data_IF_187644130436
#
_entry.id   IF_187644130436
#
_cell.length_a   1.000
_cell.length_b   1.000
_cell.length_c   1.000
_cell.angle_alpha   90.00
_cell.angle_beta   90.00
_cell.angle_gamma   90.00
#
_symmetry.space_group_name_H-M   'P 1'
#
loop_
_entity.id
_entity.type
_entity.pdbx_description
1 polymer ?
#
# COMPACT_ATOMS: atom_id res chain seq x y z
N UNK A 1 28.66 -9.01 -11.39
CA UNK A 1 27.81 -7.64 -10.93
C UNK A 1 26.30 -8.63 -10.30
N UNK A 2 25.91 -7.48 -9.36
CA UNK A 2 24.70 -8.43 -8.57
C UNK A 2 23.90 -8.11 -9.30
N UNK A 3 22.61 -9.05 -9.70
CA UNK A 3 21.54 -9.23 -9.85
C UNK A 3 20.27 -9.17 -9.01
N UNK A 4 19.16 -8.19 -10.08
CA UNK A 4 17.75 -8.56 -9.08
C UNK A 4 17.05 -9.02 -10.04
N UNK A 5 16.24 -9.69 -9.32
CA UNK A 5 15.19 -10.00 -10.12
C UNK A 5 13.53 -9.17 -9.58
N UNK A 6 12.77 -8.40 -10.54
CA UNK A 6 11.78 -7.42 -9.48
C UNK A 6 10.54 -8.12 -10.46
N UNK A 7 9.54 -7.90 -10.00
CA UNK A 7 7.93 -8.49 -10.01
C UNK A 7 7.35 -7.49 -10.23
N UNK A 8 6.94 -7.39 -11.15
CA UNK A 8 5.88 -6.45 -12.24
C UNK A 8 6.62 -5.23 -12.87
N UNK A 9 6.03 -4.60 -13.66
CA UNK A 9 6.68 -3.66 -14.42
C UNK A 9 6.09 -2.50 -14.94
N UNK A 10 4.85 -2.04 -13.81
CA UNK A 10 4.01 -0.95 -14.32
C UNK A 10 4.82 0.00 -13.58
N UNK A 11 4.22 1.31 -13.60
CA UNK A 11 4.23 2.75 -12.86
C UNK A 11 4.76 2.40 -11.07
N UNK A 12 4.32 1.85 -10.73
CA UNK A 12 4.21 1.40 -9.62
C UNK A 12 5.88 0.58 -8.67
N UNK A 13 6.57 -0.48 -9.98
CA UNK A 13 8.08 -1.02 -9.71
C UNK A 13 8.76 0.14 -10.79
N UNK A 14 8.44 1.20 -11.34
CA UNK A 14 9.26 1.79 -11.30
C UNK A 14 10.14 2.53 -11.01
N UNK A 15 10.17 3.25 -9.69
CA UNK A 15 10.69 3.56 -8.69
C UNK A 15 12.09 2.78 -8.77
N UNK A 16 11.92 1.53 -8.44
CA UNK A 16 12.70 -0.19 -7.80
C UNK A 16 13.60 -0.46 -8.96
N UNK A 17 13.02 -0.56 -9.83
CA UNK A 17 13.87 -0.83 -11.71
C UNK A 17 15.05 0.54 -11.55
N UNK A 18 14.97 1.61 -11.37
CA UNK A 18 15.08 2.88 -11.53
C UNK A 18 16.64 2.56 -10.32
N UNK A 19 16.06 3.08 -9.14
CA UNK A 19 16.84 2.54 -7.89
C UNK A 19 17.80 1.47 -7.78
N UNK A 20 17.72 0.11 -8.89
CA UNK A 20 18.45 -1.21 -8.61
C UNK A 20 19.75 -0.53 -9.58
N UNK A 21 19.02 -0.16 -10.82
CA UNK A 21 20.47 0.62 -12.23
C UNK A 21 21.45 1.91 -11.26
N UNK A 22 20.84 2.70 -10.56
CA UNK A 22 21.54 3.51 -9.67
C UNK A 22 22.59 2.88 -8.99
N UNK A 23 22.40 2.29 -8.55
CA UNK A 23 22.96 1.39 -7.30
C UNK A 23 23.96 -0.04 -8.58
N UNK A 24 24.10 0.42 -9.75
CA UNK A 24 25.06 -0.80 -10.39
C UNK A 24 24.63 -2.06 -10.39
N UNK A 25 23.15 -2.07 -10.15
CA UNK A 25 22.91 -4.14 -10.20
C UNK A 25 22.08 -3.79 -11.48
N UNK A 26 22.18 -5.50 -11.73
CA UNK A 26 21.54 -5.71 -13.32
C UNK A 26 19.87 -6.04 -13.20
N UNK A 27 18.61 -5.81 -13.55
CA UNK A 27 17.66 -5.79 -13.31
C UNK A 27 16.91 -6.75 -14.54
N UNK A 28 16.47 -7.88 -13.76
CA UNK A 28 15.54 -8.98 -14.71
C UNK A 28 14.29 -8.56 -14.09
N UNK A 29 12.90 -8.27 -14.86
CA UNK A 29 12.16 -7.71 -14.40
C UNK A 29 10.78 -8.52 -15.51
N UNK A 30 10.11 -9.37 -14.86
CA UNK A 30 9.02 -10.18 -14.75
C UNK A 30 7.69 -9.47 -14.73
N UNK A 31 7.22 -9.63 -16.19
CA UNK A 31 5.28 -9.07 -15.85
C UNK A 31 4.59 -9.67 -17.03
N UNK A 32 3.53 -9.80 -17.63
CA UNK A 32 3.01 -9.72 -18.76
C UNK A 32 3.41 -8.32 -19.61
N UNK A 33 3.96 -8.79 -21.28
CA UNK A 33 3.85 -7.79 -21.91
C UNK A 33 2.42 -6.70 -22.70
N UNK A 34 2.93 -5.72 -22.04
CA UNK A 34 1.36 -5.05 -22.29
C UNK A 34 1.72 -3.59 -22.38
N UNK A 35 2.81 -3.60 -22.20
CA UNK A 35 3.50 -1.37 -22.82
C UNK A 35 3.93 -1.03 -21.49
N UNK A 36 4.10 -1.45 -20.01
CA UNK A 36 4.21 -1.13 -19.03
C UNK A 36 5.73 -0.62 -19.14
N UNK A 37 6.05 0.23 -18.33
CA UNK A 37 7.15 1.44 -18.35
C UNK A 37 8.17 0.80 -18.11
N UNK A 38 8.44 -0.26 -17.19
CA UNK A 38 9.48 -1.14 -16.71
C UNK A 38 9.75 -2.02 -18.20
N UNK A 39 8.86 -2.40 -18.78
CA UNK A 39 9.46 -3.25 -20.10
C UNK A 39 10.63 -2.50 -20.85
N UNK A 40 10.61 -1.27 -20.69
CA UNK A 40 11.39 -0.32 -21.45
C UNK A 40 12.64 0.15 -20.65
N UNK A 41 12.64 0.10 -19.56
CA UNK A 41 14.03 0.49 -18.29
C UNK A 41 14.64 -0.83 -17.76
N UNK A 42 14.42 -2.10 -17.98
CA UNK A 42 14.71 -2.44 -17.28
C UNK A 42 16.18 -3.16 -18.04
N UNK A 43 17.46 -3.79 -17.54
CA UNK A 43 18.16 -4.25 -18.74
C UNK A 43 17.78 -5.63 -19.44
N UNK A 44 17.11 -6.61 -18.61
CA UNK A 44 16.52 -7.67 -19.00
C UNK A 44 14.71 -7.49 -19.06
N UNK A 45 13.68 -7.60 -19.46
CA UNK A 45 12.87 -7.80 -19.27
C UNK A 45 12.05 -9.53 -20.20
N UNK A 46 11.46 -10.14 -19.57
CA UNK A 46 10.86 -11.55 -19.53
C UNK A 46 9.33 -11.13 -19.28
N UNK A 47 8.55 -11.80 -20.39
CA UNK A 47 7.29 -11.58 -20.52
C UNK A 47 6.41 -12.85 -20.32
N UNK A 48 6.78 -12.94 -18.63
CA UNK A 48 6.24 -13.62 -17.84
C UNK A 48 5.47 -13.60 -16.98
N UNK A 49 3.85 -14.02 -16.77
CA UNK A 49 2.82 -13.36 -15.59
C UNK A 49 3.42 -13.29 -14.15
N UNK A 50 3.45 -12.38 -13.37
CA UNK A 50 3.41 -12.36 -12.12
C UNK A 50 2.95 -13.59 -11.23
N UNK A 51 1.97 -14.12 -11.68
CA UNK A 51 1.45 -15.23 -10.83
C UNK A 51 1.87 -16.97 -11.60
N UNK A 52 3.37 -17.22 -12.46
CA UNK A 52 3.64 -18.07 -13.10
C UNK A 52 4.84 -17.97 -11.95
N UNK A 53 5.29 -18.47 -10.89
CA UNK A 53 5.95 -19.06 -9.99
C UNK A 53 6.56 -19.84 -10.34
N UNK A 54 6.33 -21.02 -10.86
CA UNK A 54 7.57 -22.00 -11.28
C UNK A 54 7.73 -21.36 -12.50
N UNK A 55 7.30 -20.91 -13.46
CA UNK A 55 8.14 -20.35 -14.59
C UNK A 55 9.63 -19.15 -14.27
N UNK A 56 9.08 -18.52 -13.56
CA UNK A 56 9.83 -17.16 -13.03
C UNK A 56 11.23 -17.89 -11.84
N UNK A 57 10.48 -19.12 -11.31
CA UNK A 57 11.65 -19.64 -10.18
C UNK A 57 12.64 -20.69 -11.60
N UNK A 58 12.23 -20.94 -12.64
CA UNK A 58 13.15 -21.75 -13.14
C UNK A 58 13.95 -20.04 -14.18
N UNK A 59 13.57 -19.62 -14.68
CA UNK A 59 13.88 -18.19 -15.20
C UNK A 59 15.53 -17.37 -14.16
N UNK A 60 14.69 -17.50 -12.74
CA UNK A 60 15.58 -16.67 -12.13
C UNK A 60 17.00 -17.55 -11.67
N UNK A 61 16.96 -19.32 -11.39
CA UNK A 61 17.44 -20.02 -11.38
C UNK A 61 19.01 -20.34 -12.40
N UNK A 62 18.27 -20.17 -13.58
CA UNK A 62 19.03 -19.95 -15.00
C UNK A 62 19.96 -18.65 -14.83
N UNK A 63 19.30 -17.71 -14.56
CA UNK A 63 20.19 -16.28 -14.63
C UNK A 63 20.98 -16.10 -13.30
N UNK A 64 20.89 -17.11 -12.20
CA UNK A 64 21.44 -16.59 -11.12
C UNK A 64 21.15 -15.72 -10.35
N UNK A 65 20.30 -15.26 -10.19
CA UNK A 65 19.68 -14.04 -8.89
C UNK A 65 20.67 -14.03 -7.77
N UNK A 66 21.11 -12.99 -7.21
CA UNK A 66 21.06 -12.16 -5.89
C UNK A 66 20.27 -12.29 -4.78
N UNK A 67 19.23 -11.32 -5.75
CA UNK A 67 18.13 -11.00 -4.73
C UNK A 67 16.59 -10.76 -5.81
N UNK A 68 15.60 -11.07 -5.26
CA UNK A 68 14.27 -10.95 -5.60
C UNK A 68 13.08 -9.94 -4.31
N UNK A 69 12.61 -8.74 -5.74
CA UNK A 69 11.43 -8.25 -4.71
C UNK A 69 10.38 -7.41 -5.42
N UNK A 70 9.55 -6.69 -4.85
CA UNK A 70 8.42 -6.40 -5.45
C UNK A 70 8.02 -5.17 -4.98
N UNK A 71 7.27 -4.22 -4.88
CA UNK A 71 6.71 -3.12 -4.51
C UNK A 71 5.05 -3.06 -5.15
N UNK A 72 4.33 -2.01 -3.97
CA UNK A 72 3.11 -1.73 -4.55
C UNK A 72 2.16 -2.60 -5.57
N UNK A 73 2.31 -4.01 -5.30
CA UNK A 73 1.53 -5.12 -5.69
C UNK A 73 1.34 -6.21 -4.44
N UNK A 74 0.14 -6.44 -3.79
CA UNK A 74 0.37 -7.50 -2.85
C UNK A 74 0.31 -8.89 -3.89
N UNK A 75 0.15 -9.46 -4.77
CA UNK A 75 0.53 -10.31 -5.37
C UNK A 75 1.86 -10.80 -6.10
N UNK A 76 2.27 -10.06 -6.08
CA UNK A 76 3.97 -9.61 -6.94
C UNK A 76 5.06 -10.37 -4.97
N UNK A 77 4.32 -10.24 -3.70
CA UNK A 77 4.58 -11.06 -3.03
C UNK A 77 4.56 -12.24 -2.78
N UNK A 78 3.73 -13.19 -3.91
CA UNK A 78 4.08 -14.69 -3.83
C UNK A 78 4.89 -15.35 -4.69
N UNK A 79 5.22 -14.74 -5.49
CA UNK A 79 6.07 -15.00 -6.36
C UNK A 79 7.75 -14.60 -5.88
N UNK A 80 8.13 -13.51 -5.09
CA UNK A 80 8.99 -13.07 -4.54
C UNK A 80 9.37 -14.19 -3.30
N UNK A 81 8.46 -14.82 -2.48
CA UNK A 81 8.88 -15.89 -1.69
C UNK A 81 8.43 -17.25 -2.13
N UNK A 82 8.13 -17.41 -2.70
CA UNK A 82 7.80 -18.69 -3.64
C UNK A 82 9.58 -18.89 -4.17
N UNK A 83 9.95 -17.98 -4.93
CA UNK A 83 10.81 -17.84 -5.49
C UNK A 83 12.63 -17.87 -4.89
N UNK A 84 12.62 -17.08 -3.73
CA UNK A 84 13.41 -16.64 -2.90
C UNK A 84 13.69 -17.86 -2.19
N UNK A 85 12.61 -18.39 -0.96
CA UNK A 85 12.93 -19.20 -0.35
C UNK A 85 13.40 -20.85 -1.09
N UNK A 86 12.74 -21.43 -2.05
CA UNK A 86 13.51 -22.36 -2.78
C UNK A 86 14.87 -22.54 -3.40
N UNK A 87 15.75 -20.40 -3.34
CA UNK A 87 16.87 -20.08 -4.18
C UNK A 87 17.71 -20.11 -2.39
N UNK A 88 17.30 -20.06 -1.60
CA UNK A 88 18.09 -19.67 -0.57
C UNK A 88 18.35 -18.56 -0.54
N UNK A 89 17.31 -17.34 -0.97
CA UNK A 89 17.34 -15.98 -0.43
C UNK A 89 16.33 -15.35 0.67
N UNK A 90 16.39 -14.17 0.74
CA UNK A 90 16.37 -13.32 1.33
C UNK A 90 14.46 -12.78 1.22
N UNK A 91 13.72 -13.43 2.13
CA UNK A 91 12.41 -13.40 1.97
C UNK A 91 11.02 -13.56 3.08
N UNK A 92 9.79 -12.99 2.68
CA UNK A 92 9.33 -13.42 4.22
C UNK A 92 8.66 -14.80 3.69
N UNK A 93 8.43 -16.14 4.11
CA UNK A 93 7.85 -17.14 4.41
C UNK A 93 6.48 -17.21 3.42
N UNK A 94 6.39 -17.95 3.40
CA UNK A 94 4.99 -18.27 2.52
C UNK A 94 3.70 -18.27 3.27
N UNK A 95 4.18 -18.80 4.80
CA UNK A 95 2.47 -18.52 5.59
C UNK A 95 2.64 -16.81 5.84
N UNK A 96 3.79 -16.30 6.11
CA UNK A 96 3.04 -14.43 6.32
C UNK A 96 3.03 -13.99 4.79
N UNK A 97 3.49 -14.82 3.55
CA UNK A 97 2.72 -14.15 2.92
C UNK A 97 1.18 -14.21 2.94
N UNK A 98 1.30 -15.80 2.73
CA UNK A 98 -0.32 -15.83 2.79
C UNK A 98 -1.65 -14.75 3.60
N UNK A 99 -0.92 -15.04 4.97
CA UNK A 99 -1.35 -14.42 5.96
C UNK A 99 -1.67 -12.86 5.57
N UNK A 100 -0.69 -12.00 4.74
CA UNK A 100 -0.48 -10.94 4.24
C UNK A 100 -1.80 -10.53 3.21
N UNK A 101 -1.53 -11.48 2.30
CA UNK A 101 -2.32 -11.11 0.91
C UNK A 101 -4.16 -11.62 1.29
N UNK A 102 -4.40 -12.24 2.41
CA UNK A 102 -5.72 -13.00 2.58
C UNK A 102 -6.51 -12.28 3.76
N UNK A 103 -7.46 -11.13 3.50
CA UNK A 103 -7.64 -10.43 4.38
C UNK A 103 -8.82 -11.47 5.64
N UNK A 104 -9.27 -12.81 5.46
CA UNK A 104 -9.99 -13.45 6.02
C UNK A 104 -8.45 -14.09 7.21
N UNK A 105 -7.41 -14.75 6.63
CA UNK A 105 -6.29 -15.40 7.64
C UNK A 105 -5.68 -14.21 8.35
N UNK A 106 -5.66 -13.22 7.70
CA UNK A 106 -5.12 -11.56 8.71
C UNK A 106 -6.11 -11.69 9.93
N UNK A 107 -7.41 -11.74 9.73
CA UNK A 107 -8.65 -10.89 10.83
C UNK A 107 -8.02 -12.65 11.79
N UNK A 108 -8.04 -13.42 11.21
CA UNK A 108 -7.83 -14.71 12.20
C UNK A 108 -6.43 -14.88 13.18
N UNK A 109 -5.26 -14.10 12.56
CA UNK A 109 -4.51 -13.91 12.80
C UNK A 109 -4.18 -12.77 14.24
N UNK A 110 -4.83 -11.73 13.74
CA UNK A 110 -5.16 -10.72 14.90
C UNK A 110 -5.76 -10.29 15.68
N UNK A 111 -6.94 -11.72 15.97
CA UNK A 111 -8.14 -12.25 16.86
C UNK A 111 -7.29 -12.96 17.87
N UNK A 112 -6.61 -14.09 17.68
CA UNK A 112 -5.64 -14.80 17.99
C UNK A 112 -4.46 -14.07 18.81
N UNK A 113 -4.33 -12.75 18.54
CA UNK A 113 -2.96 -12.35 19.00
C UNK A 113 -3.26 -11.16 19.53
N UNK A 114 -4.50 -10.48 19.34
CA UNK A 114 -5.27 -9.94 20.55
C UNK A 114 -4.76 -8.01 19.44
N UNK A 115 -4.27 -8.22 17.90
CA UNK A 115 -4.32 -7.07 17.43
C UNK A 115 -5.27 -6.12 17.33
N UNK A 116 -5.80 -4.99 17.41
CA UNK A 116 -6.64 -4.19 16.99
C UNK A 116 -7.02 -4.50 15.60
N UNK A 117 -7.86 -5.04 15.28
CA UNK A 117 -8.82 -5.04 14.10
C UNK A 117 -10.44 -5.01 14.19
N UNK A 118 -10.82 -4.71 12.94
CA UNK A 118 -12.20 -4.96 12.61
C UNK A 118 -13.11 -6.44 13.46
N UNK A 119 -13.55 -6.68 13.64
CA UNK A 119 -14.38 -8.13 13.58
C UNK A 119 -15.08 -8.32 12.59
N UNK A 120 -15.14 -9.73 12.27
CA UNK A 120 -15.27 -10.08 10.73
C UNK A 120 -16.02 -11.57 10.89
N UNK A 121 -16.46 -11.71 9.56
CA UNK A 121 -17.00 -13.07 9.07
C UNK A 121 -17.20 -13.01 8.00
N UNK A 122 -16.43 -14.21 7.78
CA UNK A 122 -16.14 -14.78 5.72
C UNK A 122 -17.42 -15.52 5.60
N UNK A 123 -17.73 -14.90 4.17
CA UNK A 123 -19.35 -15.48 4.12
C UNK A 123 -18.95 -16.57 2.40
N UNK A 124 -19.29 -17.32 2.19
CA UNK A 124 -19.35 -17.77 1.25
C UNK A 124 -20.29 -17.86 0.29
N UNK A 125 -21.36 -17.26 0.50
CA UNK A 125 -22.58 -16.58 -0.30
C UNK A 125 -23.71 -16.34 0.64
N UNK A 126 -24.58 -15.69 -0.05
CA UNK A 126 -25.82 -14.39 0.60
C UNK A 126 -26.89 -15.90 1.66
N UNK A 127 -26.75 -17.08 1.37
CA UNK A 127 -27.24 -17.71 2.79
C UNK A 127 -26.64 -17.42 3.80
N UNK A 128 -25.45 -17.76 4.08
CA UNK A 128 -24.76 -17.49 4.88
C UNK A 128 -24.85 -16.47 5.92
N UNK A 129 -25.57 -15.71 5.06
CA UNK A 129 -25.42 -14.34 5.89
C UNK A 129 -26.91 -14.16 6.73
N UNK A 130 -28.19 -15.36 6.59
CA UNK A 130 -29.15 -14.89 6.95
C UNK A 130 -29.09 -15.55 8.29
N UNK A 131 -28.18 -16.46 8.55
CA UNK A 131 -27.50 -16.95 9.98
C UNK A 131 -26.67 -16.13 11.13
N UNK A 132 -26.20 -14.72 10.28
CA UNK A 132 -25.50 -13.86 11.34
C UNK A 132 -26.59 -12.78 11.50
N UNK A 133 -25.71 -12.42 12.76
CA UNK A 133 -26.23 -11.17 13.58
C UNK A 133 -24.97 -9.73 13.59
N UNK A 134 -25.71 -8.84 12.64
CA UNK A 134 -24.35 -7.80 12.28
C UNK A 134 -24.51 -6.65 13.30
N UNK A 135 -24.05 -5.64 14.36
CA UNK A 135 -24.25 -4.34 14.03
C UNK A 135 -23.68 -3.28 13.11
N UNK A 136 -24.97 -2.82 12.57
CA UNK A 136 -24.67 -2.00 11.19
C UNK A 136 -24.54 -0.60 11.55
N UNK A 137 -23.32 0.23 10.62
CA UNK A 137 -23.57 -0.19 9.40
C UNK A 137 -21.94 -1.50 9.25
N UNK A 138 -21.76 -2.11 8.29
CA UNK A 138 -20.59 -3.05 7.81
C UNK A 138 -20.37 -2.98 6.51
N UNK A 139 -19.12 -3.32 6.83
CA UNK A 139 -18.37 -3.61 5.28
C UNK A 139 -18.15 -4.77 5.01
N UNK A 140 -18.97 -4.57 3.45
CA UNK A 140 -18.38 -5.93 2.58
C UNK A 140 -17.32 -5.97 1.89
N UNK A 141 -16.44 -6.89 1.90
CA UNK A 141 -15.66 -6.79 0.71
C UNK A 141 -15.22 -8.06 0.59
N UNK A 142 -14.45 -8.17 -0.85
CA UNK A 142 -13.12 -9.29 -1.20
C UNK A 142 -11.92 -10.36 -0.08
N UNK A 143 -12.45 -11.24 -0.26
CA UNK A 143 -10.81 -11.81 1.03
C UNK A 143 -9.60 -11.37 0.06
N UNK A 144 -9.52 -11.32 -1.11
CA UNK A 144 -8.39 -11.70 -1.83
C UNK A 144 -7.79 -10.79 -2.59
N UNK A 145 -8.46 -9.21 -2.59
CA UNK A 145 -8.62 -7.98 -3.78
C UNK A 145 -7.79 -6.81 -3.00
N UNK A 146 -7.50 -6.04 -3.35
CA UNK A 146 -6.96 -4.86 -3.34
C UNK A 146 -7.71 -3.53 -4.02
N UNK A 147 -7.37 -2.57 -3.97
CA UNK A 147 -7.80 -0.82 -4.65
C UNK A 147 -9.33 -0.68 -4.31
N UNK A 148 -9.67 -0.93 -3.38
CA UNK A 148 -11.33 -0.62 -3.28
C UNK A 148 -12.45 -0.94 -4.28
N UNK A 149 -11.78 -2.15 -4.83
CA UNK A 149 -12.83 -2.86 -5.68
C UNK A 149 -13.27 -3.90 -5.00
N UNK A 150 -15.34 -3.55 -5.13
CA UNK A 150 -15.70 -4.52 -4.76
C UNK A 150 -15.93 -3.86 -3.31
N UNK A 151 -15.54 -3.30 -2.43
CA UNK A 151 -15.73 -2.86 -0.88
C UNK A 151 -17.25 -2.05 -0.73
N UNK A 152 -18.21 -2.58 0.05
CA UNK A 152 -19.44 -1.56 0.13
C UNK A 152 -19.48 -1.10 1.53
N UNK A 153 -20.35 -0.13 2.54
CA UNK A 153 -20.94 -0.04 3.18
C UNK A 153 -21.74 0.20 3.05
N UNK A 154 -22.54 -0.89 4.24
CA UNK A 154 -23.80 -1.68 4.29
C UNK A 154 -24.71 -1.09 5.86
N UNK A 155 -25.75 -0.59 5.43
CA UNK A 155 -26.08 0.01 6.80
C UNK A 155 -27.36 -0.95 7.36
N UNK A 156 -27.85 -1.97 6.21
CA UNK A 156 -28.93 -3.19 6.92
C UNK A 156 -28.94 -4.36 5.97
N UNK A 157 -29.45 -5.20 6.24
CA UNK A 157 -29.61 -6.58 5.99
C UNK A 157 -29.81 -7.02 4.79
N UNK A 158 -30.87 -6.15 3.97
CA UNK A 158 -31.34 -6.08 2.69
C UNK A 158 -29.65 -5.33 1.25
N UNK A 159 -28.98 -4.47 2.28
CA UNK A 159 -28.01 -4.11 1.42
C UNK A 159 -26.92 -4.87 1.59
N UNK A 160 -26.66 -5.77 2.28
CA UNK A 160 -25.62 -6.78 2.92
C UNK A 160 -26.12 -7.77 1.51
N UNK A 161 -27.07 -8.64 1.57
CA UNK A 161 -27.30 -9.67 0.40
C UNK A 161 -26.93 -9.08 -0.41
N UNK A 162 -27.24 -7.90 -1.50
CA UNK A 162 -26.46 -7.58 -3.02
C UNK A 162 -25.31 -6.96 -2.99
N UNK A 163 -24.55 -6.59 -1.81
CA UNK A 163 -23.18 -6.46 -1.41
C UNK A 163 -22.42 -7.76 -1.29
N UNK A 164 -22.71 -8.76 -0.69
CA UNK A 164 -22.34 -10.09 -0.84
C UNK A 164 -21.92 -10.83 -2.06
N UNK A 165 -22.98 -10.92 -3.04
CA UNK A 165 -23.09 -11.32 -4.34
C UNK A 165 -22.20 -10.25 -5.27
N UNK A 166 -22.09 -9.28 -5.56
CA UNK A 166 -21.33 -8.44 -5.40
C UNK A 166 -19.37 -8.92 -5.37
N UNK A 167 -19.62 -8.68 -4.35
CA UNK A 167 -18.30 -8.49 -3.58
C UNK A 167 -17.30 -9.92 -3.88
N UNK A 168 -18.05 -11.31 -4.04
CA UNK A 168 -17.98 -12.79 -4.53
C UNK A 168 -17.14 -12.83 -5.73
N UNK A 169 -18.29 -11.79 -7.20
CA UNK A 169 -18.32 -11.82 -8.37
C UNK A 169 -16.33 -11.05 -8.21
N UNK A 170 -16.04 -10.11 -7.19
CA UNK A 170 -14.54 -9.72 -7.75
C UNK A 170 -13.56 -10.84 -6.71
N UNK A 171 -13.93 -11.48 -5.75
CA UNK A 171 -12.98 -12.28 -5.50
C UNK A 171 -12.25 -13.43 -6.74
N UNK A 172 -10.94 -13.49 -5.80
CA UNK A 172 -10.57 -15.22 -7.16
C UNK A 172 -11.22 -16.59 -6.23
N UNK A 173 -10.85 -16.58 -4.98
CA UNK A 173 -11.37 -17.23 -4.02
C UNK A 173 -13.43 -17.75 -3.93
N UNK A 174 -13.79 -16.71 -4.58
CA UNK A 174 -15.44 -16.54 -4.12
C UNK A 174 -15.97 -16.76 -3.14
N UNK A 175 -15.25 -15.74 -2.03
CA UNK A 175 -15.87 -15.20 -1.05
C UNK A 175 -15.75 -14.19 -0.40
N UNK A 176 -16.23 -13.30 0.42
CA UNK A 176 -16.72 -11.99 1.19
C UNK A 176 -16.15 -12.39 2.63
N UNK A 177 -15.87 -10.89 2.98
CA UNK A 177 -15.62 -10.65 4.12
C UNK A 177 -16.42 -9.61 4.91
N UNK A 178 -17.47 -9.52 5.81
CA UNK A 178 -18.64 -8.56 6.17
C UNK A 178 -17.61 -8.20 7.85
N UNK A 179 -17.36 -6.68 7.50
CA UNK A 179 -16.67 -7.07 9.33
C UNK A 179 -17.46 -5.53 9.55
N UNK A 180 -17.69 -5.12 10.99
CA UNK A 180 -17.47 -3.88 11.77
C UNK A 180 -17.15 -2.69 11.09
N UNK A 181 -18.00 -1.72 11.18
CA UNK A 181 -17.29 -0.59 10.23
C UNK A 181 -16.20 0.24 10.98
N UNK A 182 -15.50 0.37 10.66
CA UNK A 182 -14.15 1.15 11.46
C UNK A 182 -14.58 2.65 11.12
N UNK A 183 -14.45 3.26 12.62
CA UNK A 183 -14.76 4.92 11.96
C UNK A 183 -13.60 5.24 12.18
N UNK A 184 -13.34 7.22 11.63
CA UNK A 184 -12.05 7.65 12.29
C UNK A 184 -11.52 8.30 10.84
N UNK A 185 -10.48 8.72 10.97
CA UNK A 185 -9.05 8.93 9.93
C UNK A 185 -8.80 7.92 10.16
N UNK A 186 -8.16 7.70 8.13
CA UNK A 186 -7.59 6.40 7.85
C UNK A 186 -5.92 6.89 7.93
N UNK A 187 -4.88 6.23 8.34
CA UNK A 187 -3.55 6.72 8.51
C UNK A 187 -2.97 5.19 7.58
N UNK A 188 -1.89 5.58 7.24
CA UNK A 188 -0.26 4.69 6.72
C UNK A 188 0.38 4.70 7.31
N UNK A 189 0.89 3.41 7.96
CA UNK A 189 2.37 3.28 8.43
C UNK A 189 3.43 2.50 7.76
N UNK A 190 4.19 3.16 7.45
CA UNK A 190 5.51 2.20 6.36
C UNK A 190 6.60 2.03 7.31
N UNK A 191 7.56 0.76 7.20
CA UNK A 191 8.24 0.21 8.10
C UNK A 191 8.89 -0.60 7.01
N UNK A 192 10.42 -0.63 7.34
CA UNK A 192 11.59 -1.52 6.89
C UNK A 192 11.83 -2.71 7.71
N UNK A 193 11.93 -4.11 7.82
CA UNK A 193 11.97 -5.62 8.42
C UNK A 193 12.84 -5.88 7.89
N UNK A 194 14.43 -6.17 8.76
CA UNK A 194 15.26 -6.92 8.56
C UNK A 194 15.59 -8.02 9.72
N UNK A 195 15.29 -9.19 9.02
CA UNK A 195 15.39 -10.37 10.47
C UNK A 195 14.91 -10.02 11.65
N UNK A 196 13.56 -9.77 11.21
CA UNK A 196 12.47 -9.85 12.72
C UNK A 196 12.69 -8.40 13.38
N UNK A 197 13.88 -7.64 12.74
CA UNK A 197 13.76 -5.85 13.30
C UNK A 197 12.60 -5.56 12.67
N UNK A 198 11.89 -4.07 13.65
CA UNK A 198 11.30 -3.60 12.37
C UNK A 198 11.71 -1.87 12.71
N UNK A 199 11.80 -1.17 11.28
CA UNK A 199 12.37 -0.03 11.83
C UNK A 199 11.40 1.23 11.33
N UNK A 200 10.60 1.66 12.29
CA UNK A 200 9.91 3.16 11.49
C UNK A 200 9.73 3.78 10.55
N UNK A 201 9.23 4.33 10.00
CA UNK A 201 9.88 5.36 8.62
C UNK A 201 9.20 6.57 8.52
N UNK A 202 7.65 6.13 8.82
CA UNK A 202 6.70 7.26 8.49
C UNK A 202 5.80 6.74 8.97
N UNK A 203 4.46 7.97 9.13
CA UNK A 203 3.00 7.85 9.28
C UNK A 203 2.00 8.72 8.57
N UNK A 204 1.71 8.70 7.56
CA UNK A 204 0.38 9.27 6.86
C UNK A 204 -0.65 9.41 6.92
N UNK A 205 -1.24 10.47 6.60
CA UNK A 205 -2.19 10.75 7.06
C UNK A 205 -3.45 10.57 5.45
N UNK A 206 -4.23 9.77 5.32
CA UNK A 206 -4.77 9.80 4.06
C UNK A 206 -5.80 10.60 4.02
N UNK A 207 -6.05 11.01 3.14
CA UNK A 207 -8.14 11.33 2.56
C UNK A 207 -8.53 10.70 1.47
N UNK A 208 -9.52 10.42 1.73
CA UNK A 208 -10.50 9.85 0.84
C UNK A 208 -11.73 10.64 -0.12
N UNK A 209 -12.21 10.06 -0.34
CA UNK A 209 -14.00 10.32 -0.87
C UNK A 209 -15.14 9.83 0.43
N UNK A 210 -14.61 9.41 1.43
CA UNK A 210 -15.05 8.55 2.10
C UNK A 210 -16.02 8.13 1.60
N UNK A 211 -17.56 7.22 1.89
CA UNK A 211 -18.19 6.36 1.50
C UNK A 211 -18.99 6.73 0.23
N UNK A 212 -18.87 6.06 -1.11
CA UNK A 212 -19.23 4.27 -0.65
C UNK A 212 -17.72 3.96 -1.17
N UNK A 213 -17.08 4.82 -1.72
CA UNK A 213 -15.73 4.39 -2.46
C UNK A 213 -14.39 4.56 -2.34
N UNK A 214 -14.43 5.07 -0.90
CA UNK A 214 -12.86 5.51 -0.23
C UNK A 214 -11.86 5.34 -1.12
N UNK A 215 -11.83 6.39 -2.46
CA UNK A 215 -10.82 6.39 -3.20
C UNK A 215 -9.86 7.60 -2.69
N UNK A 216 -8.39 7.46 -2.48
CA UNK A 216 -7.47 8.42 -2.24
C UNK A 216 -7.71 9.59 -3.13
N UNK A 217 -7.74 10.90 -2.24
CA UNK A 217 -7.95 11.99 -3.36
C UNK A 217 -6.39 12.72 -2.38
N UNK A 218 -5.48 12.47 -1.27
CA UNK A 218 -4.31 12.85 -1.23
C UNK A 218 -3.67 11.95 0.29
N UNK A 219 -2.00 12.00 0.48
CA UNK A 219 -1.79 11.81 1.20
C UNK A 219 -0.22 12.93 1.64
N UNK A 220 -0.44 12.75 3.16
CA UNK A 220 0.20 13.83 4.01
C UNK A 220 1.61 13.27 4.75
N UNK A 221 2.70 13.23 4.57
CA UNK A 221 3.63 13.18 5.68
C UNK A 221 5.02 14.33 6.33
N UNK A 222 4.77 13.93 7.19
CA UNK A 222 4.30 13.00 8.45
C UNK A 222 3.26 13.55 8.92
N UNK A 223 2.14 12.77 9.22
CA UNK A 223 1.22 12.89 9.82
C UNK A 223 0.86 13.92 10.87
N UNK A 224 0.03 14.88 10.82
CA UNK A 224 0.22 15.74 12.02
C UNK A 224 -0.62 15.32 13.37
N UNK A 225 -0.06 14.55 14.25
CA UNK A 225 0.15 13.75 15.76
C UNK A 225 0.13 13.47 16.32
N UNK A 226 -0.20 14.06 17.83
CA UNK A 226 0.75 13.73 18.73
C UNK A 226 1.51 12.79 19.18
N UNK A 227 2.54 13.09 19.64
CA UNK A 227 3.68 11.55 20.24
C UNK A 227 3.43 10.90 21.17
N UNK A 228 2.66 11.02 21.80
CA UNK A 228 1.65 9.63 22.40
C UNK A 228 0.90 9.16 21.36
N UNK A 229 0.14 9.81 20.33
CA UNK A 229 -0.46 8.60 19.78
C UNK A 229 0.16 8.02 18.42
N UNK A 230 1.31 8.79 18.09
CA UNK A 230 2.27 8.20 16.94
C UNK A 230 3.22 7.14 17.65
N UNK A 231 3.57 7.02 18.99
CA UNK A 231 3.90 5.85 19.99
C UNK A 231 3.00 4.57 20.18
N UNK A 232 1.59 5.16 20.47
CA UNK A 232 0.62 3.90 20.37
C UNK A 232 0.42 3.60 19.28
N UNK A 233 0.83 4.08 18.03
CA UNK A 233 0.28 3.35 16.60
C UNK A 233 1.66 1.77 16.47
N UNK A 234 2.89 2.99 16.57
CA UNK A 234 3.99 2.10 16.59
C UNK A 234 3.89 0.95 17.17
N UNK A 235 3.53 0.64 18.55
CA UNK A 235 3.42 -0.44 19.45
C UNK A 235 2.32 -1.02 18.63
N UNK A 236 1.31 -0.84 18.23
CA UNK A 236 0.59 -1.74 17.50
C UNK A 236 0.75 -2.33 16.21
N UNK A 237 1.45 -1.58 15.37
CA UNK A 237 2.12 -2.11 14.38
C UNK A 237 3.34 -2.75 14.40
N UNK A 238 3.96 -2.54 14.89
CA UNK A 238 5.11 -3.72 15.13
C UNK A 238 5.06 -4.85 15.96
N UNK A 239 3.36 -4.74 16.99
CA UNK A 239 2.89 -6.41 17.43
C UNK A 239 2.48 -7.02 16.35
N UNK A 240 1.43 -6.15 15.58
CA UNK A 240 0.84 -6.85 14.36
C UNK A 240 1.34 -7.21 13.18
N UNK A 241 3.10 -7.14 13.18
CA UNK A 241 4.06 -7.18 11.95
C UNK A 241 4.72 -8.47 12.62
N UNK A 242 5.14 -8.76 14.12
CA UNK A 242 5.42 -9.77 14.35
C UNK A 242 4.34 -11.29 14.64
N UNK A 243 3.02 -11.02 14.75
CA UNK A 243 2.01 -11.72 14.55
C UNK A 243 1.80 -12.31 13.58
N UNK A 244 2.17 -11.34 12.35
CA UNK A 244 2.01 -11.77 10.80
C UNK A 244 3.03 -12.24 10.14
N UNK A 245 4.18 -12.15 11.42
CA UNK A 245 6.05 -13.22 10.94
C UNK A 245 6.29 -12.23 9.72
N UNK A 246 6.12 -11.59 9.85
CA UNK A 246 6.55 -10.11 8.86
C UNK A 246 8.20 -10.04 9.42
N UNK A 247 9.35 -10.91 8.64
CA UNK A 247 10.71 -10.45 9.06
C UNK A 247 11.76 -9.72 8.28
N UNK A 248 11.57 -9.85 6.89
CA UNK A 248 12.32 -9.02 5.78
C UNK A 248 11.05 -7.88 5.02
N UNK A 249 11.66 -7.02 4.56
CA UNK A 249 11.32 -6.06 3.41
C UNK A 249 10.43 -5.03 4.41
N UNK A 250 10.13 -4.35 3.34
CA UNK A 250 8.98 -3.24 3.37
C UNK A 250 7.48 -3.47 4.19
N UNK A 251 6.79 -3.00 5.10
CA UNK A 251 5.36 -3.05 5.21
C UNK A 251 4.53 -2.17 5.24
N UNK A 252 3.21 -1.91 4.34
CA UNK A 252 2.38 -0.65 4.41
C UNK A 252 1.01 -1.43 5.43
N UNK A 253 1.07 -0.70 6.73
CA UNK A 253 -0.13 -1.19 7.42
C UNK A 253 -1.39 0.49 7.21
N UNK A 254 -2.24 0.12 6.92
CA UNK A 254 -3.56 0.71 6.99
C UNK A 254 -3.92 0.45 8.13
N UNK A 255 -4.36 2.20 9.05
CA UNK A 255 -5.01 1.48 10.10
C UNK A 255 -6.62 2.75 10.26
N UNK A 256 -7.24 3.38 11.11
CA UNK A 256 -7.88 3.88 11.27
C UNK A 256 -8.14 4.58 12.40
N UNK A 257 -8.25 5.64 12.98
CA UNK A 257 -8.13 6.50 14.68
C UNK A 257 -9.21 7.04 14.40
N UNK A 258 -10.44 6.57 15.99
CA UNK A 258 -11.20 7.26 16.29
C UNK A 258 -11.31 8.77 17.00
N UNK A 259 -12.35 9.08 17.50
CA UNK A 259 -11.87 10.84 18.24
C UNK A 259 -11.20 10.30 19.02
N UNK A 260 -11.67 9.10 20.03
CA UNK A 260 -11.17 8.87 21.53
C UNK A 260 -9.59 8.23 21.41
N UNK A 261 -8.69 8.41 19.80
CA UNK A 261 -7.75 7.80 19.95
C UNK A 261 -7.42 6.04 20.06
N UNK A 262 -8.79 5.20 19.74
CA UNK A 262 -8.75 3.67 19.52
C UNK A 262 -8.46 3.61 18.16
N UNK A 263 -7.19 2.53 17.94
CA UNK A 263 -6.94 2.08 16.90
C UNK A 263 -7.23 1.02 16.14
N UNK A 264 -7.92 0.57 14.55
CA UNK A 264 -7.94 -0.45 14.50
C UNK A 264 -6.95 -0.92 13.38
N UNK A 265 -6.66 -1.96 13.00
CA UNK A 265 -6.08 -2.07 12.06
C UNK A 265 -7.02 -2.57 10.19
N UNK A 266 -6.95 -1.61 9.20
CA UNK A 266 -8.00 -1.85 8.27
C UNK A 266 -7.20 -3.12 7.59
N UNK A 267 -5.58 -2.92 7.00
CA UNK A 267 -4.92 -4.05 6.56
C UNK A 267 -3.45 -4.00 6.77
N UNK A 268 -2.98 -5.07 6.55
CA UNK A 268 -1.15 -5.19 6.55
C UNK A 268 -0.62 -5.49 5.50
N UNK A 269 -0.03 -4.85 4.14
CA UNK A 269 0.75 -5.44 3.13
C UNK A 269 2.28 -5.47 3.86
N UNK A 270 2.82 -7.00 3.20
CA UNK A 270 4.08 -6.78 3.99
C UNK A 270 5.10 -6.84 2.24
N UNK A 271 4.54 -5.53 2.03
CA UNK A 271 5.51 -4.90 1.09
C UNK A 271 5.24 -3.34 0.92
N UNK A 272 6.15 -2.56 0.20
CA UNK A 272 5.93 -1.02 -0.21
C UNK A 272 4.52 -0.45 -0.14
N UNK A 273 4.00 0.19 0.52
CA UNK A 273 3.12 0.97 -0.12
C UNK A 273 3.18 1.41 -1.36
N UNK A 274 2.13 2.18 -2.25
CA UNK A 274 1.89 2.75 -3.24
C UNK A 274 1.46 4.34 -3.41
N UNK A 275 0.99 4.66 -4.29
CA UNK A 275 0.46 6.54 -3.99
C UNK A 275 1.51 7.37 -3.92
N UNK A 276 2.81 7.05 -4.19
CA UNK A 276 3.73 7.55 -3.95
C UNK A 276 4.33 7.80 -2.11
N UNK A 277 3.75 7.37 -1.29
CA UNK A 277 3.53 7.26 -0.51
C UNK A 277 5.48 6.23 0.24
N UNK A 278 5.73 5.24 -0.32
CA UNK A 278 6.86 5.03 0.14
C UNK A 278 7.74 5.13 -1.02
N UNK A 279 7.87 5.45 -2.19
CA UNK A 279 8.43 5.56 -3.49
C UNK A 279 8.93 7.09 -3.20
N UNK A 280 8.32 8.41 -2.94
CA UNK A 280 8.46 9.96 -2.89
C UNK A 280 8.19 10.08 -1.73
N UNK A 281 7.22 10.10 -0.81
CA UNK A 281 6.97 10.83 0.31
C UNK A 281 8.06 10.84 1.71
N UNK A 282 8.14 9.43 2.08
CA UNK A 282 9.32 8.94 2.91
C UNK A 282 10.44 9.33 2.33
N UNK A 283 11.04 9.67 1.64
CA UNK A 283 12.15 10.22 1.63
C UNK A 283 12.05 11.52 1.33
N UNK A 284 11.05 12.33 0.94
CA UNK A 284 10.65 13.83 1.16
C UNK A 284 11.05 14.42 2.47
N UNK A 285 9.93 13.67 2.81
CA UNK A 285 9.66 13.88 4.29
C UNK A 285 10.70 13.71 5.59
N UNK A 286 11.33 12.50 5.50
CA UNK A 286 12.24 11.56 6.38
C UNK A 286 14.24 11.98 5.86
N UNK A 287 14.12 11.97 4.45
CA UNK A 287 15.31 11.60 4.22
C UNK A 287 15.87 10.12 3.69
N UNK A 288 14.92 9.62 4.00
CA UNK A 288 15.35 7.75 4.21
C UNK A 288 15.39 7.36 2.64
N UNK A 289 15.95 6.87 1.62
CA UNK A 289 15.60 6.41 0.10
C UNK A 289 15.03 4.58 0.81
N UNK A 290 13.41 4.63 0.55
CA UNK A 290 13.28 3.28 1.35
C UNK A 290 13.04 3.18 0.08
N UNK A 291 12.80 3.07 -0.93
CA UNK A 291 13.08 2.05 -2.57
C UNK A 291 14.35 1.27 -2.05
N UNK A 292 15.75 2.10 -1.60
CA UNK A 292 16.52 1.79 -1.77
C UNK A 292 17.11 0.48 -0.21
N UNK A 293 16.17 0.66 0.43
CA UNK A 293 15.99 -0.20 2.19
C UNK A 293 15.51 -1.43 1.55
N UNK A 294 14.29 -1.05 0.58
CA UNK A 294 13.64 -2.66 -0.11
C UNK A 294 14.97 -3.48 -0.67
N UNK A 295 15.58 -2.79 -1.45
CA UNK A 295 16.14 -4.01 -2.64
C UNK A 295 17.82 -4.19 -1.81
N UNK A 296 18.44 -3.11 -0.34
CA UNK A 296 19.48 -3.47 -0.03
C UNK A 296 18.64 -4.99 0.79
N UNK A 297 17.41 -5.00 1.49
CA UNK A 297 17.17 -6.28 1.95
C UNK A 297 16.65 -7.63 1.37
N UNK A 298 16.27 -6.97 0.16
CA UNK A 298 15.99 -8.49 -0.93
C UNK A 298 17.59 -9.16 -1.15
N UNK A 299 18.76 -7.86 -1.36
CA UNK A 299 19.93 -8.87 -1.43
C UNK A 299 20.93 -9.01 -0.10
N UNK A 300 19.73 -9.47 0.81
CA UNK A 300 20.29 -10.08 2.03
C UNK A 300 21.40 -8.95 3.06
N UNK A 301 21.42 -7.37 2.46
CA UNK A 301 21.79 -6.79 3.56
C UNK A 301 21.04 -5.57 4.40
N UNK A 302 21.80 -5.03 5.73
CA UNK A 302 20.61 -4.57 6.67
C UNK A 302 20.61 -3.22 5.73
N UNK A 303 19.11 -2.63 5.92
CA UNK A 303 18.96 -0.89 5.78
C UNK A 303 19.66 -0.30 6.64
N UNK A 304 19.73 0.80 5.71
CA UNK A 304 20.27 2.16 6.07
C UNK A 304 19.43 3.15 6.53
N UNK A 305 18.44 3.19 7.55
CA UNK A 305 17.71 4.12 7.69
C UNK A 305 18.43 5.48 8.15
N UNK A 306 18.97 6.13 7.18
CA UNK A 306 19.44 7.40 7.23
C UNK A 306 18.63 8.47 7.55
N UNK A 307 18.18 9.39 8.36
CA UNK A 307 16.50 10.41 8.03
C UNK A 307 17.77 12.06 8.14
N UNK A 308 17.19 12.72 7.44
CA UNK A 308 17.58 13.87 7.88
C UNK A 308 17.69 15.05 8.66
N UNK A 309 18.45 15.67 9.29
CA UNK A 309 18.50 16.57 10.59
C UNK A 309 17.33 17.29 11.01
N UNK A 310 16.84 17.31 9.83
CA UNK A 310 15.57 17.86 9.66
C UNK A 310 14.15 17.21 9.18
N UNK A 311 13.09 17.52 10.07
CA UNK A 311 11.83 16.92 9.63
C UNK A 311 11.60 18.17 7.85
N UNK A 312 11.04 17.57 6.84
CA UNK A 312 10.11 18.16 6.04
C UNK A 312 9.03 17.15 5.75
N UNK A 313 7.82 18.42 5.17
CA UNK A 313 6.69 17.77 5.41
C UNK A 313 6.39 17.86 3.67
N UNK A 314 5.56 16.49 3.08
CA UNK A 314 5.98 16.03 1.83
C UNK A 314 4.30 15.78 1.49
N UNK A 315 3.52 15.86 0.77
CA UNK A 315 2.18 15.40 0.08
C UNK A 315 1.92 15.08 -0.99
N UNK A 316 1.17 14.62 -1.60
CA UNK A 316 0.38 14.47 -2.96
C UNK A 316 -0.98 14.69 -2.95
N UNK A 317 -1.51 15.00 -3.64
CA UNK A 317 -3.01 15.76 -4.32
C UNK A 317 -3.42 14.89 -5.48
N UNK A 318 -4.55 14.50 -5.55
CA UNK A 318 -4.54 13.48 -7.21
C UNK A 318 -5.64 14.27 -7.96
N UNK A 319 -5.46 13.99 -8.75
CA UNK A 319 -6.80 15.26 -9.62
C UNK A 319 -7.49 14.91 -9.62
N UNK A 320 -9.10 14.96 -9.53
CA UNK A 320 -10.20 14.81 -9.82
C UNK A 320 -11.26 14.97 -10.57
N UNK A 321 -10.53 16.58 -10.93
CA UNK A 321 -11.48 17.32 -11.72
C UNK A 321 -10.74 18.63 -12.24
N UNK A 322 -11.63 19.56 -12.12
CA UNK A 322 -11.29 21.06 -12.27
C UNK A 322 -10.95 21.94 -10.91
N UNK A 323 -11.49 21.47 -10.32
CA UNK A 323 -11.25 21.93 -8.84
C UNK A 323 -9.34 21.58 -8.34
N UNK A 324 -9.44 20.79 -8.43
CA UNK A 324 -7.72 20.60 -8.44
C UNK A 324 -6.57 21.14 -8.82
N UNK A 325 -6.88 21.11 -10.35
CA UNK A 325 -6.17 22.41 -11.44
C UNK A 325 -6.28 24.07 -10.84
N UNK A 326 -7.69 23.83 -10.41
CA UNK A 326 -7.55 25.84 -9.50
C UNK A 326 -6.84 25.51 -8.49
N UNK A 327 -7.08 24.62 -7.30
CA UNK A 327 -6.05 24.54 -6.06
C UNK A 327 -4.24 24.70 -6.83
N UNK A 328 -4.13 24.02 -7.90
CA UNK A 328 -2.76 23.76 -8.11
C UNK A 328 -2.11 25.40 -8.54
N UNK A 329 -3.13 25.82 -9.86
CA UNK A 329 -3.30 27.12 -9.59
C UNK A 329 -2.60 28.21 -9.03
N UNK A 330 -3.50 27.99 -7.96
CA UNK A 330 -3.10 29.01 -6.41
C UNK A 330 -2.08 28.97 -6.32
N UNK A 331 -1.77 27.67 -5.50
CA UNK A 331 -0.27 27.60 -5.15
C UNK A 331 1.04 28.08 -6.41
N UNK A 332 0.43 27.76 -7.67
CA UNK A 332 1.73 28.07 -8.28
C UNK A 332 2.21 29.52 -8.23
N UNK A 333 0.66 30.40 -8.03
CA UNK A 333 0.94 32.07 -7.92
C UNK A 333 1.31 32.75 -6.34
N UNK A 334 1.04 31.76 -5.59
CA UNK A 334 0.89 32.36 -3.79
C UNK A 334 2.44 31.61 -3.58
N UNK A 335 2.56 30.29 -3.60
CA UNK A 335 3.39 29.75 -2.87
C UNK A 335 4.59 28.80 -3.89
N UNK A 336 4.72 29.11 -5.35
CA UNK A 336 5.66 27.75 -6.37
C UNK A 336 6.13 27.02 -5.68
N UNK A 337 7.54 27.59 -4.45
CA UNK A 337 8.64 26.83 -4.18
C UNK A 337 8.24 25.26 -3.73
N UNK A 338 7.18 25.53 -3.23
CA UNK A 338 6.64 24.12 -2.53
C UNK A 338 6.28 23.02 -3.23
N UNK A 339 6.03 23.34 -4.92
CA UNK A 339 5.81 21.90 -5.69
C UNK A 339 7.45 21.38 -6.18
N UNK A 340 6.89 20.25 -6.05
CA UNK A 340 8.15 19.10 -6.35
C UNK A 340 7.91 18.30 -7.54
N UNK A 341 6.83 18.01 -8.08
CA UNK A 341 6.11 17.59 -9.04
C UNK A 341 5.25 17.64 -9.42
N UNK A 342 4.61 17.16 -10.68
CA UNK A 342 2.92 17.45 -11.27
C UNK A 342 3.10 15.94 -12.36
N UNK A 343 1.89 15.76 -12.39
CA UNK A 343 1.52 15.01 -13.57
C UNK A 343 -0.03 15.40 -13.87
N UNK A 344 -0.41 15.89 -14.76
CA UNK A 344 -1.70 16.48 -15.85
C UNK A 344 -2.55 15.01 -16.86
N UNK A 345 -3.81 14.40 -16.79
CA UNK A 345 -3.71 13.84 -17.61
C UNK A 345 -4.67 15.22 -18.14
N UNK A 346 -5.32 14.39 -19.44
CA UNK A 346 -6.95 14.93 -20.09
C UNK A 346 -7.89 14.94 -19.32
N UNK A 347 -8.19 15.66 -18.06
CA UNK A 347 -9.70 16.02 -17.68
C UNK A 347 -11.05 15.60 -18.62
N UNK A 348 -11.65 14.46 -18.35
CA UNK A 348 -13.00 14.37 -18.91
C UNK A 348 -14.16 14.55 -18.29
N UNK A 349 -15.02 14.41 -18.51
CA UNK A 349 -16.31 14.22 -18.28
C UNK A 349 -16.56 13.04 -17.31
N UNK A 350 -15.94 11.88 -17.40
CA UNK A 350 -15.74 10.47 -16.92
C UNK A 350 -15.59 10.74 -15.11
N UNK A 351 -16.60 9.67 -14.90
CA UNK A 351 -16.21 10.41 -12.93
C UNK A 351 -14.92 9.09 -12.73
N UNK A 352 -14.16 9.86 -11.78
CA UNK A 352 -13.13 8.85 -11.25
C UNK A 352 -13.87 7.94 -9.90
N UNK A 353 -13.76 6.46 -10.73
CA UNK A 353 -13.93 5.42 -9.79
C UNK A 353 -13.35 4.77 -9.17
N UNK A 354 -12.35 4.59 -9.29
CA UNK A 354 -11.30 3.77 -8.60
C UNK A 354 -9.87 4.38 -8.80
N UNK A 355 -8.79 4.57 -7.88
CA UNK A 355 -7.86 5.07 -8.09
C UNK A 355 -7.06 5.32 -9.55
N UNK A 356 -6.78 3.74 -10.05
CA UNK A 356 -6.12 3.95 -11.28
C UNK A 356 -7.35 5.40 -12.95
N UNK A 357 -8.14 5.56 -11.90
CA UNK A 357 -9.01 7.11 -12.73
C UNK A 357 -8.90 7.79 -12.80
N UNK A 358 -7.95 8.55 -11.99
CA UNK A 358 -7.76 9.74 -11.41
C UNK A 358 -6.76 10.47 -12.56
N UNK A 359 -6.96 11.89 -12.91
CA UNK A 359 -6.64 12.36 -14.49
C UNK A 359 -5.10 12.82 -13.60
N UNK A 360 -4.57 12.78 -12.68
CA UNK A 360 -2.72 12.86 -12.40
C UNK A 360 -2.85 13.10 -10.99
N UNK A 361 -1.82 14.05 -10.81
CA UNK A 361 -1.48 14.56 -9.50
C UNK A 361 -0.50 15.62 -9.48
N UNK A 362 0.04 16.24 -8.03
CA UNK A 362 0.73 17.08 -7.85
C UNK A 362 1.17 16.75 -6.70
N UNK A 363 2.43 17.06 -6.31
CA UNK A 363 2.84 16.76 -5.17
C UNK A 363 3.87 18.07 -4.61
N UNK A 364 3.48 18.08 -3.48
CA UNK A 364 4.12 19.32 -2.55
C UNK A 364 5.31 18.86 -1.36
N UNK A 365 6.35 19.93 -0.84
CA UNK A 365 6.99 19.94 -0.12
C UNK A 365 7.48 21.12 0.49
N UNK A 366 7.62 20.99 2.45
CA UNK A 366 7.99 22.06 2.70
C UNK A 366 8.31 21.59 4.00
N UNK A 367 9.16 23.03 4.32
CA UNK A 367 10.05 22.87 6.29
C UNK A 367 8.06 22.88 6.94
N UNK A 368 7.40 23.14 6.56
CA UNK A 368 6.55 23.95 7.47
C UNK A 368 5.07 22.85 7.21
N UNK A 369 4.35 22.23 8.01
CA UNK A 369 3.68 21.44 7.10
C UNK A 369 2.40 22.55 7.18
N UNK A 370 2.23 23.53 7.52
CA UNK A 370 0.99 24.58 7.63
C UNK A 370 0.91 25.31 6.14
N UNK A 371 2.07 24.91 5.32
CA UNK A 371 2.55 25.73 3.82
C UNK A 371 1.89 24.64 3.06
N UNK A 372 1.12 23.32 3.24
CA UNK A 372 0.66 22.27 2.85
C UNK A 372 -0.28 21.99 2.94
N UNK A 373 -0.60 21.75 4.38
CA UNK A 373 -2.02 21.39 4.59
C UNK A 373 -3.09 22.20 4.20
N UNK A 374 -2.89 23.48 3.95
CA UNK A 374 -4.11 24.43 3.65
C UNK A 374 -4.55 23.96 2.32
N UNK A 375 -3.72 23.16 1.22
CA UNK A 375 -3.96 22.95 0.29
C UNK A 375 -4.07 21.41 0.12
N UNK A 376 -4.48 20.51 1.11
CA UNK A 376 -4.77 19.34 1.07
C UNK A 376 -6.20 19.29 1.26
N UNK A 377 -6.79 18.10 0.74
CA UNK A 377 -7.86 17.90 0.63
C UNK A 377 -9.00 17.85 1.83
N UNK A 378 -10.19 18.63 2.28
CA UNK A 378 -10.84 18.03 3.21
C UNK A 378 -11.80 16.48 3.36
N UNK A 379 -11.45 16.06 4.44
CA UNK A 379 -12.16 14.99 5.06
C UNK A 379 -13.92 15.43 4.74
N UNK A 380 -14.62 14.68 4.95
CA UNK A 380 -16.27 14.76 4.63
C UNK A 380 -16.35 14.73 6.66
N UNK A 381 -15.71 14.38 7.33
CA UNK A 381 -15.56 14.58 8.78
C UNK A 381 -14.70 15.31 9.56
N UNK A 382 -13.66 16.38 8.51
CA UNK A 382 -13.10 17.33 9.19
C UNK A 382 -13.98 18.55 9.24
#
# INVERSE_FOLDING_TARGET
MKKLAIIGASEFQAPLIIKAKELGIETHVFAWKCGDVGESIADYFYPISITECEEIYQQCKKIGIDGICTIGTDLGTIPVSYVANRLGLVANSEECVKKATNKHLMRKCFEKNGDPSPRSVEISGSQDVEDCEFDYPVICKPTDRSGSRGIYKVNNKKELLDAVDKSIEYSFEKKALVEEFAEGQEYSVEYISYQGMHHFLALTKKYTTGAPNFIETGHIEPAPVSEELLEKVKSVTEHALDSLEVTNGASHTELKINHNGNIKIIEIGARMGGDFIGSHLVQMSTGVDFVKCVIQVAMGEEPKVIRNDKTNHAAVRFVFGENEKKVFATIKKENPSIIVGEHFDKITDEKVVDSSSRFGYFMLKAEVADEILEYMPRNEED
#
